data_IF_673701224077
#
_entry.id   IF_673701224077
#
_cell.length_a   1.000
_cell.length_b   1.000
_cell.length_c   1.000
_cell.angle_alpha   90.00
_cell.angle_beta   90.00
_cell.angle_gamma   90.00
#
_symmetry.space_group_name_H-M   'P 1'
#
loop_
_entity.id
_entity.type
_entity.pdbx_description
1 polymer ?
#
# COMPACT_ATOMS: atom_id res chain seq x y z
N UNK A 1 24.20 -18.65 -15.76
CA UNK A 1 23.48 -19.20 -14.56
C UNK A 1 23.60 -17.64 -14.13
N UNK A 2 24.04 -16.21 -13.99
CA UNK A 2 23.56 -15.09 -13.43
C UNK A 2 22.33 -14.52 -13.85
N UNK A 3 22.14 -15.01 -14.65
CA UNK A 3 20.52 -13.93 -15.36
C UNK A 3 19.06 -14.65 -14.43
N UNK A 4 19.19 -15.84 -13.69
CA UNK A 4 18.00 -16.10 -13.24
C UNK A 4 17.63 -15.31 -11.58
N UNK A 5 19.04 -15.17 -11.07
CA UNK A 5 18.60 -14.14 -9.62
C UNK A 5 18.34 -12.92 -10.32
N UNK A 6 18.67 -12.19 -10.87
CA UNK A 6 18.75 -11.01 -11.43
C UNK A 6 16.51 -10.74 -12.04
N UNK A 7 16.53 -12.01 -12.65
CA UNK A 7 15.04 -12.04 -12.94
C UNK A 7 14.20 -12.04 -11.59
N UNK A 8 14.82 -13.20 -10.73
CA UNK A 8 14.07 -13.45 -9.41
C UNK A 8 13.54 -12.38 -8.92
N UNK A 9 14.72 -11.16 -8.74
CA UNK A 9 14.80 -10.31 -7.59
C UNK A 9 13.80 -8.95 -8.28
N UNK A 10 13.66 -9.18 -9.72
CA UNK A 10 12.96 -8.02 -10.45
C UNK A 10 11.27 -8.25 -10.36
N UNK A 11 11.14 -9.25 -10.27
CA UNK A 11 9.69 -10.58 -10.07
C UNK A 11 9.45 -10.31 -8.67
N UNK A 12 10.23 -10.14 -7.44
CA UNK A 12 9.48 -9.69 -5.89
C UNK A 12 9.36 -8.22 -6.00
N UNK A 13 10.19 -7.42 -6.70
CA UNK A 13 9.92 -6.15 -6.33
C UNK A 13 8.81 -5.80 -7.14
N UNK A 14 8.32 -6.50 -8.53
CA UNK A 14 7.34 -6.06 -9.20
C UNK A 14 6.00 -6.31 -8.41
N UNK A 15 6.53 -7.69 -7.53
CA UNK A 15 4.91 -8.76 -6.58
C UNK A 15 4.71 -7.52 -5.90
N UNK A 16 6.01 -7.05 -4.84
CA UNK A 16 5.56 -5.80 -4.26
C UNK A 16 4.94 -4.46 -4.57
N UNK A 17 5.72 -4.07 -5.69
CA UNK A 17 5.39 -2.86 -6.39
C UNK A 17 3.08 -2.86 -6.59
N UNK A 18 3.43 -4.02 -6.88
CA UNK A 18 1.54 -4.92 -7.72
C UNK A 18 0.77 -4.45 -6.31
N UNK A 19 1.31 -4.99 -5.13
CA UNK A 19 0.37 -5.06 -3.83
C UNK A 19 0.14 -3.66 -3.17
N UNK A 20 1.52 -2.82 -3.32
CA UNK A 20 0.93 -1.25 -2.87
C UNK A 20 -0.01 -0.61 -3.80
N UNK A 21 0.17 -1.24 -5.22
CA UNK A 21 -0.75 -0.23 -6.47
C UNK A 21 -2.31 -0.74 -5.64
N UNK A 22 -1.96 -2.24 -5.79
CA UNK A 22 -3.78 -2.78 -5.55
C UNK A 22 -3.94 -1.97 -4.00
N UNK A 23 -3.52 -1.67 -2.87
CA UNK A 23 -3.71 -1.54 -1.92
C UNK A 23 -4.18 -0.02 -1.72
N UNK A 24 -3.11 1.18 -2.89
CA UNK A 24 -3.33 2.79 -2.94
C UNK A 24 -5.04 2.51 -3.79
N UNK A 25 -4.99 1.69 -5.00
CA UNK A 25 -6.09 1.85 -5.76
C UNK A 25 -7.46 1.59 -4.73
N UNK A 26 -7.11 0.63 -4.12
CA UNK A 26 -8.64 0.39 -2.97
C UNK A 26 -8.88 0.83 -2.25
N UNK A 27 -7.66 1.96 -1.54
CA UNK A 27 -7.91 3.18 -0.67
C UNK A 27 -8.69 4.30 -1.17
N UNK A 28 -7.59 5.07 -2.41
CA UNK A 28 -8.81 5.91 -3.00
C UNK A 28 -9.71 5.85 -3.49
N UNK A 29 -10.39 4.39 -4.22
CA UNK A 29 -11.62 4.12 -4.60
C UNK A 29 -12.70 4.13 -3.17
N UNK A 30 -12.13 3.02 -1.96
CA UNK A 30 -12.66 3.10 -0.85
C UNK A 30 -13.29 4.79 -0.66
N UNK A 31 -12.50 6.05 -0.51
CA UNK A 31 -12.20 7.07 -0.20
C UNK A 31 -13.20 8.37 -1.54
N UNK A 32 -12.82 7.38 -2.46
CA UNK A 32 -14.06 8.19 -3.26
C UNK A 32 -15.35 7.96 -3.28
N UNK A 33 -16.23 6.59 -2.91
CA UNK A 33 -17.12 5.77 -2.67
C UNK A 33 -17.43 6.65 -1.48
N UNK A 34 -16.67 7.05 -0.03
CA UNK A 34 -17.38 7.63 0.85
C UNK A 34 -17.17 8.90 1.02
N UNK A 35 -16.72 9.90 0.48
CA UNK A 35 -16.49 11.32 0.25
C UNK A 35 -17.94 11.26 -1.24
N UNK A 36 -18.50 10.85 -1.79
CA UNK A 36 -19.67 10.66 -2.36
C UNK A 36 -20.36 10.46 -1.57
N UNK A 37 -20.82 9.46 -0.64
CA UNK A 37 -21.79 9.17 0.30
C UNK A 37 -21.97 10.04 1.31
N UNK A 38 -20.98 11.38 1.59
CA UNK A 38 -21.10 12.19 2.78
C UNK A 38 -21.33 13.75 2.05
N UNK A 39 -21.37 13.76 0.73
CA UNK A 39 -21.72 15.17 -0.18
C UNK A 39 -20.95 16.04 0.63
N UNK A 40 -19.86 15.56 1.07
CA UNK A 40 -18.81 17.19 1.50
C UNK A 40 -18.18 17.55 0.15
N UNK A 41 -18.15 19.19 0.23
CA UNK A 41 -17.62 19.87 -1.17
C UNK A 41 -15.87 19.30 -0.98
N UNK A 42 -15.43 18.87 -0.02
CA UNK A 42 -13.59 18.48 0.37
C UNK A 42 -13.84 17.13 0.68
N UNK A 43 -13.01 16.46 -0.69
CA UNK A 43 -12.57 15.25 -0.07
C UNK A 43 -11.67 14.41 0.54
N UNK A 44 -12.04 14.32 1.78
CA UNK A 44 -11.12 14.29 3.05
C UNK A 44 -10.98 12.63 3.04
N UNK A 45 -11.67 12.13 2.49
CA UNK A 45 -11.33 10.46 3.22
C UNK A 45 -10.44 10.20 1.76
N UNK A 46 -10.54 10.17 0.73
CA UNK A 46 -9.86 10.14 -0.19
C UNK A 46 -8.18 10.32 -0.13
N UNK A 47 -8.19 11.58 0.75
CA UNK A 47 -6.55 12.31 0.77
C UNK A 47 -6.08 11.14 2.09
N UNK A 48 -7.05 11.00 3.05
CA UNK A 48 -7.01 10.66 4.59
C UNK A 48 -6.35 9.01 4.54
N UNK A 49 -7.10 8.36 4.00
CA UNK A 49 -7.18 7.34 3.72
C UNK A 49 -6.05 6.48 2.97
N UNK A 50 -5.44 6.89 1.91
CA UNK A 50 -4.31 6.61 1.78
C UNK A 50 -3.34 6.92 2.59
N UNK A 51 -3.41 8.24 2.74
CA UNK A 51 -2.38 8.42 3.98
C UNK A 51 -2.34 7.24 5.45
N UNK A 52 -3.15 6.84 5.65
CA UNK A 52 -3.27 5.75 6.87
C UNK A 52 -2.89 4.77 6.49
N UNK A 53 -2.91 4.03 4.73
CA UNK A 53 -3.00 3.34 4.38
C UNK A 53 -1.09 3.26 4.60
N UNK A 54 -0.64 4.12 4.28
CA UNK A 54 1.01 4.35 3.92
C UNK A 54 1.03 4.21 5.44
N UNK A 55 0.86 5.00 6.87
CA UNK A 55 1.07 4.93 8.18
C UNK A 55 0.91 3.54 8.50
N UNK A 56 -0.29 2.47 8.12
CA UNK A 56 -0.61 1.00 8.78
C UNK A 56 0.66 0.21 8.08
N UNK A 57 0.95 0.48 6.78
CA UNK A 57 2.04 -0.06 5.85
C UNK A 57 3.29 -0.25 6.31
N UNK A 58 3.90 1.58 6.67
CA UNK A 58 5.45 1.44 7.41
C UNK A 58 4.90 0.57 9.15
N UNK A 59 4.30 0.75 9.26
CA UNK A 59 4.11 0.21 11.18
C UNK A 59 4.12 -1.13 11.01
N UNK A 60 3.89 -1.53 9.71
CA UNK A 60 3.91 -3.31 9.76
C UNK A 60 5.46 -3.48 9.21
N UNK A 61 5.72 -2.57 8.72
CA UNK A 61 7.49 -2.64 8.01
C UNK A 61 8.06 -3.33 9.12
N UNK A 62 8.35 -1.80 10.42
CA UNK A 62 8.93 -1.32 11.80
C UNK A 62 8.61 -2.55 12.54
N UNK A 63 7.30 -3.43 12.65
CA UNK A 63 7.15 -4.40 13.78
C UNK A 63 7.70 -5.94 12.57
N UNK A 64 7.72 -6.01 11.26
CA UNK A 64 8.45 -7.19 11.19
C UNK A 64 9.94 -7.14 11.18
N UNK A 65 10.33 -5.76 10.88
CA UNK A 65 11.89 -5.52 11.33
C UNK A 65 12.20 -5.98 12.56
N UNK A 66 11.53 -5.54 13.73
CA UNK A 66 11.78 -5.35 15.23
C UNK A 66 11.29 -6.61 15.96
N UNK A 67 10.79 -8.13 15.27
CA UNK A 67 10.51 -9.15 15.83
C UNK A 67 12.01 -9.65 15.70
N UNK A 68 12.66 -9.88 16.74
CA UNK A 68 13.57 -11.56 16.24
C UNK A 68 13.09 -12.30 15.98
N UNK A 69 13.91 -12.67 14.93
CA UNK A 69 13.33 -13.90 14.02
C UNK A 69 13.31 -15.21 15.12
N UNK A 70 12.45 -15.47 15.46
CA UNK A 70 12.49 -17.25 15.80
C UNK A 70 12.89 -18.29 14.83
#
# INVERSE_FOLDING_TARGET
MATENKNRDIMRYAGLGTQWMVMLLLAVWAGWKLDAKTGWKFPIFIIILPLIALVVSFWQLLKTFNKPKK
#
